data_IF_261997182569
#
_entry.id   IF_261997182569
#
_cell.length_a   1.000
_cell.length_b   1.000
_cell.length_c   1.000
_cell.angle_alpha   90.00
_cell.angle_beta   90.00
_cell.angle_gamma   90.00
#
_symmetry.space_group_name_H-M   'P 1'
#
loop_
_entity.id
_entity.type
_entity.pdbx_description
1 polymer ?
#
# COMPACT_ATOMS: atom_id res chain seq x y z
N UNK A 1 19.30 14.08 17.78
CA UNK A 1 17.98 13.64 17.18
C UNK A 1 17.04 13.18 16.07
N UNK A 2 17.51 13.49 15.12
CA UNK A 2 17.22 13.23 13.62
C UNK A 2 18.25 12.02 12.89
N UNK A 3 18.87 11.90 13.45
CA UNK A 3 20.21 10.48 12.95
C UNK A 3 19.57 9.37 13.67
N UNK A 4 19.81 8.08 12.54
CA UNK A 4 19.46 6.73 12.84
C UNK A 4 20.90 6.12 12.71
N UNK A 5 20.38 5.30 13.11
CA UNK A 5 21.92 4.18 13.66
C UNK A 5 21.78 2.78 13.38
N UNK A 6 22.46 2.43 13.06
CA UNK A 6 22.01 0.82 12.99
C UNK A 6 21.60 -0.10 14.09
N UNK A 7 22.86 0.41 15.22
CA UNK A 7 22.12 -0.06 16.76
C UNK A 7 20.46 0.20 17.22
N UNK A 8 19.74 1.23 17.34
CA UNK A 8 18.53 1.49 16.94
C UNK A 8 17.71 0.15 16.27
N UNK A 9 15.96 0.39 16.62
CA UNK A 9 15.01 -0.91 16.39
C UNK A 9 13.69 -0.82 16.25
N UNK A 10 13.87 0.66 16.42
CA UNK A 10 12.58 1.56 16.07
C UNK A 10 12.29 1.92 14.89
N UNK A 11 13.16 1.54 13.80
CA UNK A 11 12.91 2.03 12.17
C UNK A 11 12.75 1.05 11.65
N UNK A 12 13.15 -0.19 11.53
CA UNK A 12 13.24 -1.63 11.13
C UNK A 12 14.73 -2.15 9.47
N UNK A 13 15.12 -0.82 10.01
CA UNK A 13 16.28 -0.93 9.19
C UNK A 13 17.43 -2.00 9.91
N UNK A 14 17.78 -2.94 9.48
CA UNK A 14 19.07 -3.58 9.95
C UNK A 14 20.59 -3.12 9.24
N UNK A 15 20.65 -3.00 7.57
CA UNK A 15 21.47 -3.54 7.16
C UNK A 15 22.08 -1.97 6.63
N UNK A 16 21.82 -0.74 7.56
CA UNK A 16 22.57 0.86 7.17
C UNK A 16 23.93 0.90 8.04
N UNK A 17 24.68 1.99 7.16
CA UNK A 17 25.77 2.07 7.92
C UNK A 17 25.49 3.39 9.03
N UNK A 18 26.99 3.46 9.49
CA UNK A 18 26.70 4.75 10.23
C UNK A 18 26.94 6.00 9.55
N UNK A 19 26.07 6.82 9.74
CA UNK A 19 25.72 8.29 9.21
C UNK A 19 25.50 8.30 7.99
N UNK A 20 24.82 6.96 7.47
CA UNK A 20 24.14 6.63 6.04
C UNK A 20 22.45 7.57 5.98
N UNK A 21 22.23 7.40 7.11
CA UNK A 21 20.82 8.54 7.15
C UNK A 21 20.34 9.10 8.29
N UNK A 22 18.78 9.87 8.10
CA UNK A 22 18.78 10.61 9.10
C UNK A 22 17.25 10.69 8.34
N UNK A 23 16.26 10.56 9.76
CA UNK A 23 15.03 11.91 9.23
C UNK A 23 14.75 12.88 9.24
N UNK A 24 13.77 13.12 8.26
CA UNK A 24 13.24 14.22 7.64
C UNK A 24 12.54 15.45 8.22
N UNK A 25 12.72 16.03 9.87
CA UNK A 25 12.05 16.49 10.33
C UNK A 25 10.53 17.20 9.70
N UNK A 26 10.37 17.80 8.24
CA UNK A 26 9.60 18.12 7.59
C UNK A 26 8.70 16.96 7.18
N UNK A 27 8.70 15.77 6.95
CA UNK A 27 7.85 14.64 6.98
C UNK A 27 7.48 14.19 8.13
N UNK A 28 6.11 14.39 7.95
CA UNK A 28 5.76 13.91 9.96
C UNK A 28 5.51 12.58 9.10
N UNK A 29 5.62 11.47 9.91
CA UNK A 29 5.29 9.96 9.71
C UNK A 29 4.55 9.66 10.77
N UNK A 30 3.36 9.17 10.50
CA UNK A 30 2.45 8.71 11.95
C UNK A 30 2.20 7.36 11.70
N UNK A 31 2.91 6.41 12.66
CA UNK A 31 2.51 5.13 12.60
C UNK A 31 1.42 4.70 13.47
N UNK A 32 0.69 3.58 12.59
CA UNK A 32 -0.43 2.95 13.59
C UNK A 32 -0.14 2.06 13.83
N UNK A 33 -0.96 0.97 14.79
CA UNK A 33 -0.63 -0.10 15.28
C UNK A 33 -0.96 -1.06 14.13
N UNK A 34 -0.22 -2.31 14.73
CA UNK A 34 -0.55 -3.69 13.65
C UNK A 34 1.14 -4.17 13.51
N UNK A 35 1.77 -3.34 13.88
CA UNK A 35 3.21 -3.70 13.24
C UNK A 35 4.41 -3.59 14.20
N UNK A 36 5.06 -4.79 15.02
CA UNK A 36 6.08 -5.22 15.90
C UNK A 36 7.07 -4.71 15.44
N UNK A 37 8.00 -3.50 14.51
CA UNK A 37 8.80 -3.44 13.66
C UNK A 37 10.11 -3.83 14.52
N UNK A 38 10.75 -3.91 15.80
CA UNK A 38 11.87 -4.40 16.95
C UNK A 38 11.61 -6.18 16.16
N UNK A 39 10.86 -6.81 16.19
CA UNK A 39 10.88 -7.89 15.56
C UNK A 39 10.35 -8.48 14.66
N UNK A 40 9.89 -8.00 13.42
CA UNK A 40 9.86 -7.82 11.87
C UNK A 40 8.60 -8.51 12.46
N UNK A 41 7.06 -8.29 12.97
CA UNK A 41 6.15 -9.66 12.99
C UNK A 41 4.74 -8.69 13.06
N UNK A 42 3.21 -9.30 12.57
CA UNK A 42 2.11 -8.66 13.16
C UNK A 42 2.16 -8.76 14.34
N UNK A 43 1.37 -7.53 14.73
CA UNK A 43 0.78 -7.70 15.89
C UNK A 43 -0.75 -8.57 15.98
N UNK A 44 -1.07 -9.20 17.37
CA UNK A 44 -2.59 -9.35 16.79
C UNK A 44 -3.69 -8.78 16.61
N UNK A 45 -3.29 -7.24 17.15
CA UNK A 45 -4.25 -6.10 17.03
C UNK A 45 -3.73 -5.37 15.78
N UNK A 46 -4.29 -4.65 14.79
CA UNK A 46 -3.99 -3.69 14.17
C UNK A 46 -5.10 -2.70 13.88
N UNK A 47 -4.47 -1.32 13.10
CA UNK A 47 -4.98 -0.31 12.62
C UNK A 47 -4.43 0.32 11.33
N UNK A 48 -5.43 -0.32 10.28
CA UNK A 48 -5.46 0.14 8.58
C UNK A 48 -4.77 1.69 8.83
N UNK A 49 -3.56 1.76 8.34
CA UNK A 49 -3.50 3.82 7.44
C UNK A 49 -4.62 4.03 7.12
N UNK A 50 -5.10 3.39 6.16
CA UNK A 50 -6.18 3.72 5.13
C UNK A 50 -7.21 3.76 5.53
N UNK A 51 -7.57 3.44 6.72
CA UNK A 51 -9.24 3.54 8.02
C UNK A 51 -8.93 5.01 7.91
N UNK A 52 -7.72 5.47 8.85
CA UNK A 52 -7.21 6.20 9.53
C UNK A 52 -7.14 7.49 8.26
N UNK A 53 -6.85 7.07 7.09
CA UNK A 53 -6.53 7.92 6.42
C UNK A 53 -7.99 8.66 5.33
N UNK A 54 -8.84 7.33 4.98
CA UNK A 54 -10.56 7.87 5.02
C UNK A 54 -11.02 8.74 6.27
N UNK A 55 -10.85 8.64 7.58
CA UNK A 55 -11.48 9.38 8.68
C UNK A 55 -10.75 10.97 8.38
N UNK A 56 -9.56 10.67 8.20
CA UNK A 56 -9.13 12.34 8.19
C UNK A 56 -9.91 12.66 6.70
N UNK A 57 -10.03 12.32 5.58
CA UNK A 57 -10.65 12.58 4.77
C UNK A 57 -11.92 13.28 4.54
N UNK A 58 -12.52 12.48 5.23
CA UNK A 58 -14.24 12.71 5.74
C UNK A 58 -14.18 13.94 6.39
N UNK A 59 -13.23 14.00 7.43
CA UNK A 59 -13.22 15.26 8.28
C UNK A 59 -12.50 16.73 7.68
N UNK A 60 -12.06 16.78 6.26
CA UNK A 60 -11.66 17.42 5.25
C UNK A 60 -9.25 17.71 5.49
N UNK A 61 -9.09 16.92 6.43
CA UNK A 61 -7.80 16.31 6.76
C UNK A 61 -7.33 15.90 5.16
N UNK A 62 -6.04 16.76 4.68
CA UNK A 62 -5.75 15.85 3.19
C UNK A 62 -3.64 15.22 3.88
N UNK A 63 -4.09 14.31 4.05
CA UNK A 63 -2.65 13.76 4.37
C UNK A 63 -2.07 13.60 2.62
N UNK A 64 -0.68 13.58 3.07
CA UNK A 64 0.65 13.24 1.46
C UNK A 64 0.09 11.76 0.92
N UNK A 65 0.49 11.00 1.72
CA UNK A 65 -0.05 9.68 1.11
C UNK A 65 -0.28 8.63 2.95
N UNK A 66 -0.86 7.81 2.48
CA UNK A 66 -0.64 6.40 3.77
C UNK A 66 -0.56 5.38 2.70
N UNK A 67 0.26 4.52 3.65
CA UNK A 67 0.51 2.96 3.26
C UNK A 67 -0.08 2.24 4.58
N UNK A 68 0.27 1.05 4.34
CA UNK A 68 -0.62 0.16 5.27
C UNK A 68 -0.72 0.09 6.90
N UNK A 69 0.10 0.81 7.49
CA UNK A 69 0.53 1.08 8.66
C UNK A 69 1.02 2.39 9.00
N UNK A 70 0.64 3.37 8.14
CA UNK A 70 1.37 4.92 8.19
C UNK A 70 0.57 6.12 7.79
N UNK A 71 0.94 7.05 8.02
CA UNK A 71 0.51 8.60 7.03
C UNK A 71 1.39 9.33 7.06
N UNK A 72 1.62 10.00 6.22
CA UNK A 72 2.22 10.88 5.82
C UNK A 72 2.06 11.91 5.76
N UNK A 73 2.53 13.09 6.21
CA UNK A 73 2.44 14.98 6.31
C UNK A 73 3.25 15.95 6.12
N UNK A 74 3.06 16.54 4.69
CA UNK A 74 4.52 17.37 4.71
C UNK A 74 4.52 18.30 4.91
N UNK A 75 5.31 19.22 6.08
CA UNK A 75 5.52 19.99 6.82
C UNK A 75 6.48 21.42 5.86
N UNK A 76 5.31 22.53 5.41
CA UNK A 76 6.02 24.03 5.54
C UNK A 76 6.52 25.06 5.90
N UNK A 77 7.05 25.64 5.88
CA UNK A 77 6.96 27.25 6.71
C UNK A 77 5.45 27.94 6.72
N UNK A 78 4.46 27.62 5.62
CA UNK A 78 3.23 27.99 5.99
C UNK A 78 2.28 27.15 6.95
N UNK A 79 2.78 25.92 7.39
CA UNK A 79 1.90 25.13 8.49
C UNK A 79 1.46 26.15 9.69
N UNK A 80 0.53 26.52 10.24
CA UNK A 80 0.71 26.55 11.62
C UNK A 80 0.59 25.98 12.49
N UNK A 81 0.69 26.10 14.03
CA UNK A 81 0.14 25.50 15.00
C UNK A 81 -1.06 25.36 15.59
N UNK A 82 -2.16 25.82 15.21
CA UNK A 82 -3.78 25.27 14.97
C UNK A 82 -3.84 24.64 13.88
N UNK A 83 -3.75 24.49 13.01
CA UNK A 83 -3.73 23.09 11.74
C UNK A 83 -2.82 21.93 12.30
N UNK A 84 -1.93 21.98 13.18
CA UNK A 84 -1.29 20.92 13.92
C UNK A 84 -1.85 20.82 14.77
N UNK A 85 -2.75 21.25 15.70
CA UNK A 85 -3.23 20.76 16.55
C UNK A 85 -4.69 20.09 16.00
N UNK A 86 -5.32 20.62 15.10
CA UNK A 86 -6.49 20.33 14.43
C UNK A 86 -6.20 18.86 13.88
N UNK A 87 -4.96 18.47 13.56
CA UNK A 87 -4.72 17.06 12.98
C UNK A 87 -4.54 16.31 14.04
N UNK A 88 -4.03 16.86 15.37
CA UNK A 88 -3.76 15.83 16.77
C UNK A 88 -5.22 15.61 17.28
N UNK A 89 -6.14 16.68 17.41
CA UNK A 89 -7.18 16.75 17.72
C UNK A 89 -8.78 15.59 16.70
N UNK A 90 -8.25 15.86 15.41
CA UNK A 90 -8.45 14.38 14.83
C UNK A 90 -8.21 12.92 14.69
N UNK A 91 -6.56 12.87 15.22
CA UNK A 91 -6.30 11.31 15.54
C UNK A 91 -6.77 11.22 16.96
N UNK A 92 -7.60 11.87 18.13
CA UNK A 92 -7.73 11.92 19.07
C UNK A 92 -9.02 11.49 18.83
N UNK A 93 -9.71 12.22 18.21
CA UNK A 93 -11.48 11.68 18.00
C UNK A 93 -11.49 10.33 17.51
N UNK A 94 -10.48 9.85 16.50
CA UNK A 94 -10.52 8.52 15.51
C UNK A 94 -10.11 7.72 16.92
N UNK A 95 -9.12 7.88 18.02
CA UNK A 95 -8.61 7.05 19.03
C UNK A 95 -10.07 7.33 20.07
N UNK A 96 -10.94 7.89 20.41
CA UNK A 96 -12.24 7.52 20.90
C UNK A 96 -13.31 7.06 20.26
N UNK A 97 -13.21 7.05 19.33
CA UNK A 97 -14.49 6.27 18.35
C UNK A 97 -13.90 4.99 18.08
N UNK A 98 -12.43 4.45 18.04
CA UNK A 98 -12.02 3.48 18.03
C UNK A 98 -12.21 2.52 19.69
N UNK A 99 -11.85 3.09 20.37
CA UNK A 99 -11.75 2.85 21.68
C UNK A 99 -13.41 2.89 22.17
N UNK A 100 -13.94 3.02 21.73
CA UNK A 100 -15.90 3.04 22.31
C UNK A 100 -16.69 1.87 21.38
N UNK A 101 -15.73 1.33 20.43
CA UNK A 101 -16.17 0.82 19.32
C UNK A 101 -17.34 1.00 18.59
N UNK A 102 -17.48 2.10 18.06
CA UNK A 102 -18.16 2.91 17.15
C UNK A 102 -18.78 2.25 16.08
N UNK A 103 -20.00 2.76 15.30
CA UNK A 103 -20.11 2.11 13.94
C UNK A 103 -19.58 2.92 13.21
N UNK A 104 -19.09 2.04 11.97
CA UNK A 104 -18.55 2.35 10.94
C UNK A 104 -19.39 3.61 9.90
N UNK A 105 -20.87 3.34 10.15
CA UNK A 105 -21.37 4.73 9.70
C UNK A 105 -21.65 5.83 10.83
N UNK A 106 -21.32 5.64 12.06
CA UNK A 106 -20.69 7.29 12.31
C UNK A 106 -19.30 7.59 12.13
N UNK A 107 -18.91 7.18 12.55
CA UNK A 107 -17.00 6.97 12.16
C UNK A 107 -16.56 7.23 10.77
N UNK A 108 -17.25 7.23 9.55
CA UNK A 108 -16.76 7.04 7.99
C UNK A 108 -18.54 7.17 7.46
N UNK A 109 -19.23 7.87 7.79
CA UNK A 109 -20.48 7.96 7.27
C UNK A 109 -20.55 8.35 5.23
N UNK A 110 -19.34 8.84 4.86
CA UNK A 110 -19.32 8.74 3.44
C UNK A 110 -18.84 7.61 2.47
N UNK A 111 -18.41 6.61 3.50
CA UNK A 111 -17.99 5.48 2.74
C UNK A 111 -19.18 4.49 3.21
N UNK A 112 -19.62 4.93 4.45
CA UNK A 112 -21.10 3.81 4.61
C UNK A 112 -22.30 3.93 3.50
N UNK A 113 -22.44 5.46 3.27
CA UNK A 113 -23.41 5.68 1.93
C UNK A 113 -23.24 5.20 0.52
N UNK A 114 -21.86 5.23 0.82
CA UNK A 114 -21.67 4.36 -0.70
C UNK A 114 -21.44 2.89 -0.95
N UNK A 115 -21.17 2.26 0.59
CA UNK A 115 -21.18 0.97 0.64
C UNK A 115 -22.29 0.43 1.86
N UNK A 116 -23.35 0.69 2.04
CA UNK A 116 -24.33 0.41 3.14
C UNK A 116 -24.55 -0.99 3.70
N UNK A 117 -24.37 -1.73 2.22
CA UNK A 117 -24.81 -3.00 2.45
C UNK A 117 -23.35 -4.17 3.11
N UNK A 118 -22.19 -3.54 2.33
CA UNK A 118 -20.86 -3.98 2.93
C UNK A 118 -20.68 -3.72 4.37
N UNK A 119 -21.04 -2.87 5.25
CA UNK A 119 -20.79 -2.42 6.06
C UNK A 119 -21.68 -2.41 6.92
N UNK A 120 -22.88 -2.91 6.82
CA UNK A 120 -23.75 -2.55 7.85
C UNK A 120 -24.21 -3.31 8.71
N UNK A 121 -23.97 -2.45 10.09
CA UNK A 121 -23.71 -3.19 11.47
C UNK A 121 -22.15 -3.50 11.94
N UNK A 122 -21.02 -3.28 10.85
CA UNK A 122 -19.92 -3.06 11.09
C UNK A 122 -19.58 -1.91 12.16
N UNK A 123 -18.71 -2.02 13.35
CA UNK A 123 -17.72 -1.20 14.01
C UNK A 123 -16.58 -1.49 13.19
N UNK A 124 -15.79 0.35 13.55
CA UNK A 124 -14.49 0.79 13.60
C UNK A 124 -13.77 -0.65 14.00
N UNK A 125 -13.56 -1.09 14.83
CA UNK A 125 -12.40 -2.29 15.13
C UNK A 125 -12.55 -3.57 14.32
N UNK A 126 -13.98 -3.90 14.07
CA UNK A 126 -14.17 -5.04 13.29
C UNK A 126 -13.51 -4.83 11.53
N UNK A 127 -13.86 -3.82 11.00
CA UNK A 127 -13.12 -3.42 10.19
C UNK A 127 -11.78 -3.34 9.89
N UNK A 128 -11.25 -2.52 11.08
CA UNK A 128 -9.52 -2.22 11.50
C UNK A 128 -9.12 -4.18 11.65
N UNK A 129 -9.66 -4.39 12.34
CA UNK A 129 -9.36 -6.02 12.75
C UNK A 129 -9.48 -7.01 11.07
N UNK A 130 -10.69 -6.87 10.42
CA UNK A 130 -10.76 -7.78 8.98
C UNK A 130 -9.73 -7.44 8.26
N UNK A 131 -9.31 -5.72 7.82
CA UNK A 131 -8.35 -5.87 7.23
C UNK A 131 -7.09 -6.15 7.97
N UNK A 132 -6.36 -5.79 9.13
CA UNK A 132 -5.85 -6.23 9.86
C UNK A 132 -5.25 -7.69 9.67
N UNK A 133 -5.94 -8.45 9.64
CA UNK A 133 -5.57 -10.03 9.47
C UNK A 133 -5.62 -10.49 8.14
N UNK A 134 -6.34 -9.46 7.24
CA UNK A 134 -5.94 -9.58 6.04
C UNK A 134 -4.48 -9.52 5.24
N UNK A 135 -4.03 -8.41 5.66
CA UNK A 135 -2.73 -8.09 5.37
C UNK A 135 -1.37 -9.34 5.69
N UNK A 136 -1.78 -9.25 7.30
CA UNK A 136 -1.23 -10.58 8.20
C UNK A 136 -1.41 -11.75 7.46
N UNK A 137 -2.28 -12.10 7.36
CA UNK A 137 -2.59 -13.58 6.77
C UNK A 137 -1.82 -13.82 5.20
N UNK A 138 -1.30 -12.68 4.59
CA UNK A 138 -0.75 -12.67 3.40
C UNK A 138 0.52 -12.56 3.78
N UNK A 139 1.28 -11.89 4.51
CA UNK A 139 2.77 -11.61 5.12
C UNK A 139 2.95 -10.68 4.00
N UNK A 140 2.11 -9.38 3.98
CA UNK A 140 2.45 -8.52 3.08
C UNK A 140 3.27 -7.72 2.86
N UNK A 141 4.30 -6.67 4.09
CA UNK A 141 5.48 -6.51 4.40
C UNK A 141 6.63 -7.38 4.06
N UNK A 142 6.50 -8.67 4.28
CA UNK A 142 7.51 -9.87 3.61
C UNK A 142 7.57 -9.73 2.35
N UNK A 143 6.70 -9.54 1.83
CA UNK A 143 5.99 -9.95 -0.10
C UNK A 143 7.12 -8.80 -0.25
N UNK A 144 6.40 -7.27 0.48
CA UNK A 144 7.32 -5.78 0.20
C UNK A 144 8.69 -5.88 0.09
N UNK A 145 9.34 -5.79 1.53
CA UNK A 145 10.88 -6.70 1.41
C UNK A 145 11.59 -7.56 -0.03
N UNK A 146 10.64 -8.51 -0.18
CA UNK A 146 11.14 -9.70 -1.24
C UNK A 146 11.28 -8.79 -2.68
N UNK A 147 10.31 -7.99 -2.69
CA UNK A 147 9.81 -7.29 -4.03
C UNK A 147 11.46 -6.42 -4.45
N UNK A 148 12.32 -5.91 -3.38
CA UNK A 148 13.58 -5.36 -3.49
C UNK A 148 14.94 -5.96 -3.00
N UNK A 149 14.88 -7.41 -2.94
CA UNK A 149 15.45 -8.02 -2.62
C UNK A 149 16.02 -9.39 -3.28
N UNK A 150 15.13 -9.37 -4.75
CA UNK A 150 15.16 -10.20 -5.55
C UNK A 150 16.83 -10.31 -5.85
N UNK A 151 17.22 -11.68 -5.73
CA UNK A 151 18.35 -12.14 -6.57
C UNK A 151 18.92 -11.56 -8.50
N UNK A 152 19.66 -10.79 -7.98
CA UNK A 152 20.10 -10.34 -9.76
C UNK A 152 19.03 -9.64 -9.99
N UNK A 153 18.18 -8.80 -9.09
CA UNK A 153 17.53 -7.26 -9.16
C UNK A 153 16.28 -7.76 -10.08
N UNK A 154 16.28 -7.61 -11.43
CA UNK A 154 15.67 -8.56 -12.16
C UNK A 154 15.79 -8.93 -13.25
N UNK A 155 15.80 -10.51 -13.67
CA UNK A 155 16.07 -11.13 -15.50
C UNK A 155 15.90 -10.27 -16.28
N UNK A 156 16.14 -9.18 -16.82
CA UNK A 156 16.18 -8.17 -18.06
C UNK A 156 16.64 -9.46 -19.14
N UNK A 157 15.52 -8.87 -19.78
CA UNK A 157 15.82 -10.30 -21.78
C UNK A 157 16.11 -8.84 -22.92
N UNK A 158 15.69 -7.63 -22.29
CA UNK A 158 15.82 -6.22 -23.38
C UNK A 158 16.12 -5.06 -22.34
N UNK A 159 16.48 -4.16 -23.19
CA UNK A 159 16.48 -2.74 -22.29
C UNK A 159 15.17 -2.05 -22.09
N UNK A 160 14.69 -1.24 -21.28
CA UNK A 160 13.53 -0.90 -20.91
C UNK A 160 13.28 -0.11 -22.41
N UNK A 161 14.42 0.57 -23.19
CA UNK A 161 14.30 1.22 -24.23
C UNK A 161 13.65 0.49 -25.36
N UNK A 162 14.16 -0.61 -25.65
CA UNK A 162 13.66 -2.00 -26.47
C UNK A 162 12.40 -2.39 -26.25
N UNK A 163 11.86 -2.43 -24.97
CA UNK A 163 11.00 -2.89 -24.43
C UNK A 163 9.75 -1.83 -25.27
N UNK A 164 9.91 -0.41 -24.47
CA UNK A 164 9.26 0.65 -25.22
C UNK A 164 8.93 0.48 -26.74
N UNK A 165 10.30 0.36 -27.47
CA UNK A 165 9.97 0.36 -28.82
C UNK A 165 8.97 -1.16 -29.72
N UNK A 166 8.93 -2.46 -28.97
CA UNK A 166 7.78 -3.32 -29.20
C UNK A 166 6.52 -2.83 -28.76
N UNK A 167 6.50 -1.82 -27.45
CA UNK A 167 5.00 -2.07 -27.50
C UNK A 167 4.30 -0.67 -28.01
N UNK A 168 5.01 0.12 -28.55
CA UNK A 168 4.39 1.24 -29.72
C UNK A 168 4.47 0.49 -30.95
N UNK A 169 4.95 -0.85 -31.31
CA UNK A 169 4.70 -1.56 -32.81
C UNK A 169 3.65 -2.64 -32.51
N UNK A 170 2.93 -2.35 -31.19
CA UNK A 170 1.80 -3.64 -30.93
C UNK A 170 2.44 -4.71 -31.07
N UNK A 171 3.60 -4.81 -30.51
CA UNK A 171 4.19 -6.35 -30.39
C UNK A 171 4.45 -6.53 -28.99
N UNK A 172 2.96 -6.58 -28.45
CA UNK A 172 3.14 -7.07 -26.86
C UNK A 172 1.15 -7.41 -27.04
N UNK A 173 1.00 -8.31 -25.89
CA UNK A 173 -0.44 -8.69 -25.65
C UNK A 173 -0.38 -8.93 -24.29
N UNK A 174 -1.54 -8.52 -23.59
CA UNK A 174 -2.60 -8.84 -22.61
C UNK A 174 -2.14 -10.32 -22.22
N UNK A 175 -2.17 -10.55 -21.01
CA UNK A 175 -1.74 -12.04 -19.75
C UNK A 175 -2.97 -11.74 -18.91
N UNK A 176 -3.03 -12.70 -18.63
CA UNK A 176 -3.60 -12.91 -16.85
C UNK A 176 -2.84 -13.08 -16.11
N UNK A 177 -2.71 -12.87 -14.97
CA UNK A 177 -1.94 -12.77 -13.85
C UNK A 177 -1.46 -14.36 -13.75
N UNK A 178 -2.49 -15.03 -13.76
CA UNK A 178 -2.39 -16.40 -13.41
C UNK A 178 -0.97 -17.50 -14.66
N UNK A 179 -0.72 -16.66 -15.43
CA UNK A 179 0.12 -16.55 -17.15
C UNK A 179 1.18 -15.86 -17.17
N UNK A 180 1.64 -14.63 -16.37
CA UNK A 180 2.27 -13.54 -16.32
C UNK A 180 3.76 -14.28 -15.70
N UNK A 181 3.75 -14.62 -14.83
CA UNK A 181 5.49 -15.37 -14.54
C UNK A 181 6.39 -16.12 -15.76
N UNK A 182 7.66 -15.29 -15.36
CA UNK A 182 8.34 -15.58 -16.71
C UNK A 182 8.53 -14.71 -17.83
N UNK A 183 7.15 -14.10 -18.19
CA UNK A 183 6.76 -13.47 -19.21
C UNK A 183 7.81 -12.08 -18.66
N UNK A 184 7.71 -11.52 -20.16
CA UNK A 184 8.69 -10.32 -20.43
C UNK A 184 7.57 -9.39 -20.13
N UNK A 185 7.86 -8.13 -19.50
CA UNK A 185 6.83 -7.13 -19.42
C UNK A 185 6.92 -5.95 -19.95
N UNK A 186 6.01 -5.49 -20.50
CA UNK A 186 6.11 -4.81 -21.70
C UNK A 186 5.78 -3.19 -20.88
N UNK A 187 5.23 -2.76 -20.20
CA UNK A 187 5.12 -2.17 -19.20
C UNK A 187 5.71 -1.86 -17.64
N UNK A 188 5.90 -0.60 -17.19
CA UNK A 188 6.40 -0.46 -15.65
C UNK A 188 5.33 -0.74 -14.62
N UNK A 189 5.54 -2.19 -13.84
CA UNK A 189 4.18 -2.39 -13.18
C UNK A 189 4.45 -1.59 -11.99
N UNK A 190 3.47 -0.78 -11.00
CA UNK A 190 3.52 0.53 -9.98
C UNK A 190 2.38 -0.17 -8.91
N UNK A 191 2.80 -0.67 -7.76
CA UNK A 191 1.75 -0.60 -7.03
C UNK A 191 2.04 0.82 -5.63
N UNK A 192 1.28 0.99 -5.34
CA UNK A 192 0.95 1.60 -3.98
C UNK A 192 0.38 0.83 -2.80
N UNK A 193 1.26 0.68 -1.74
CA UNK A 193 3.01 1.07 -1.53
C UNK A 193 3.62 0.19 -2.12
N UNK A 194 5.14 0.59 -2.45
CA UNK A 194 5.66 1.47 -2.22
C UNK A 194 5.60 2.68 -3.41
N UNK A 195 5.04 2.38 -4.47
CA UNK A 195 4.38 3.70 -5.37
C UNK A 195 6.45 3.85 -6.35
N UNK A 196 6.77 2.46 -6.74
CA UNK A 196 7.96 2.61 -7.66
C UNK A 196 7.96 1.28 -8.31
N UNK A 197 8.24 1.14 -9.57
CA UNK A 197 8.78 -0.66 -10.48
C UNK A 197 8.96 -0.88 -9.45
N UNK A 198 8.05 -2.49 -9.61
CA UNK A 198 8.73 -3.62 -8.88
C UNK A 198 9.01 -4.64 -9.95
N UNK A 199 8.35 -4.26 -11.44
CA UNK A 199 8.80 -4.57 -12.60
C UNK A 199 8.98 -3.44 -13.25
N UNK A 200 10.14 -3.43 -14.08
CA UNK A 200 10.63 -2.34 -15.09
C UNK A 200 10.52 -2.82 -16.48
N UNK A 201 9.74 -2.37 -17.51
CA UNK A 201 9.41 -2.68 -18.79
C UNK A 201 10.91 -3.77 -19.19
N UNK A 202 10.70 -4.78 -20.14
CA UNK A 202 11.88 -5.68 -20.45
C UNK A 202 12.73 -6.93 -19.50
N UNK A 203 12.32 -6.44 -17.95
CA UNK A 203 12.16 -7.61 -17.23
C UNK A 203 11.28 -8.92 -17.41
N UNK A 204 11.49 -9.70 -16.34
CA UNK A 204 10.36 -10.82 -16.29
C UNK A 204 9.61 -10.80 -14.91
N UNK A 205 8.69 -10.82 -15.25
CA UNK A 205 7.48 -11.36 -13.93
C UNK A 205 8.11 -12.34 -13.02
N UNK A 206 8.18 -12.41 -12.01
CA UNK A 206 8.54 -12.72 -10.88
C UNK A 206 7.46 -13.85 -10.04
N UNK A 207 7.20 -14.72 -9.18
CA UNK A 207 6.10 -15.40 -8.45
C UNK A 207 6.40 -14.47 -7.36
N UNK A 208 6.73 -13.57 -6.93
CA UNK A 208 6.53 -12.50 -5.88
C UNK A 208 5.65 -11.23 -6.04
N UNK A 209 6.41 -11.11 -7.73
CA UNK A 209 5.42 -9.66 -8.35
C UNK A 209 4.38 -10.21 -8.53
N UNK A 210 3.87 -11.09 -8.94
CA UNK A 210 2.29 -11.82 -9.31
C UNK A 210 1.94 -11.84 -7.57
N UNK A 211 2.29 -12.51 -6.53
CA UNK A 211 1.68 -12.30 -6.01
C UNK A 211 1.53 -11.41 -4.71
N UNK A 212 2.21 -10.20 -4.94
CA UNK A 212 2.25 -9.21 -4.10
C UNK A 212 0.71 -8.18 -5.08
N UNK A 213 0.90 -8.59 -6.47
CA UNK A 213 -0.51 -7.86 -6.56
C UNK A 213 -1.46 -8.19 -6.39
N UNK A 214 -1.66 -9.98 -6.72
CA UNK A 214 -3.05 -10.97 -6.41
C UNK A 214 -3.44 -10.07 -5.17
N UNK A 215 -2.96 -9.81 -3.76
CA UNK A 215 -3.03 -9.21 -2.33
C UNK A 215 -3.49 -7.99 -2.59
N UNK A 216 -3.26 -7.06 -3.56
CA UNK A 216 -3.56 -5.87 -3.66
C UNK A 216 -5.15 -5.78 -4.35
N UNK A 217 -4.94 -6.67 -5.32
CA UNK A 217 -6.54 -7.09 -5.83
C UNK A 217 -7.44 -7.39 -5.27
N UNK A 218 -7.12 -8.39 -4.34
CA UNK A 218 -8.42 -9.21 -3.59
C UNK A 218 -8.51 -8.52 -2.16
N UNK A 219 -7.82 -7.15 -1.75
CA UNK A 219 -8.09 -6.43 -1.29
C UNK A 219 -9.26 -5.29 -1.67
N UNK A 220 -9.28 -4.32 -2.68
CA UNK A 220 -9.59 -4.25 -3.80
C UNK A 220 -11.42 -4.50 -3.11
N UNK A 221 -11.52 -5.87 -3.75
CA UNK A 221 -12.79 -6.67 -3.56
C UNK A 221 -13.32 -6.65 -2.48
N UNK A 222 -11.83 -6.85 -1.31
CA UNK A 222 -12.53 -7.41 0.03
C UNK A 222 -13.20 -6.02 0.41
N UNK A 223 -12.56 -4.93 0.70
CA UNK A 223 -12.55 -3.56 1.22
C UNK A 223 -13.37 -3.13 -0.08
N UNK A 224 -14.11 -2.30 -0.34
CA UNK A 224 -14.49 -1.44 -1.22
C UNK A 224 -14.62 -0.33 -0.65
N UNK A 225 -14.08 1.07 -1.26
CA UNK A 225 -14.03 2.11 -0.70
C UNK A 225 -12.09 2.29 -0.14
N UNK A 226 -11.43 1.62 0.03
CA UNK A 226 -10.00 1.42 0.15
C UNK A 226 -9.44 0.52 -0.88
N UNK A 227 -9.16 1.39 -1.82
CA UNK A 227 -8.65 0.74 -3.00
C UNK A 227 -7.35 1.55 -3.07
N UNK A 228 -5.92 0.46 -2.79
CA UNK A 228 -4.75 0.98 -3.56
C UNK A 228 -4.72 1.10 -4.82
N UNK A 229 -4.00 2.11 -4.98
CA UNK A 229 -3.38 2.61 -6.29
C UNK A 229 -2.69 1.61 -7.11
N UNK A 230 -2.77 1.46 -7.86
CA UNK A 230 -2.40 0.19 -8.94
C UNK A 230 -2.10 0.34 -10.59
N UNK A 231 -0.64 0.12 -10.77
CA UNK A 231 -0.63 1.05 -12.31
C UNK A 231 0.45 -0.19 -13.06
N UNK A 232 0.41 0.17 -14.52
CA UNK A 232 1.14 -1.07 -15.64
C UNK A 232 0.48 -2.61 -15.17
N UNK A 233 -0.47 -2.75 -14.32
CA UNK A 233 -1.77 -3.46 -14.77
C UNK A 233 -3.43 -3.38 -14.77
N UNK A 234 -4.28 -4.10 -15.49
CA UNK A 234 -5.35 -3.64 -15.93
C UNK A 234 -6.19 -4.61 -14.63
N UNK A 235 -7.48 -4.22 -14.72
CA UNK A 235 -8.13 -4.46 -13.55
C UNK A 235 -9.20 -4.61 -14.15
N UNK A 236 -10.37 -6.14 -14.88
CA UNK A 236 -10.98 -6.61 -14.96
C UNK A 236 -12.08 -6.70 -14.25
N UNK A 237 -13.30 -6.92 -14.71
CA UNK A 237 -14.27 -7.85 -14.00
C UNK A 237 -14.96 -8.33 -14.78
N UNK A 238 -14.80 -9.87 -14.03
CA UNK A 238 -15.10 -11.05 -14.55
C UNK A 238 -16.79 -10.79 -14.31
N UNK A 239 -17.79 -11.80 -15.04
CA UNK A 239 -19.15 -11.74 -15.17
C UNK A 239 -19.55 -12.43 -13.97
N UNK A 240 -19.11 -13.14 -12.79
CA UNK A 240 -19.16 -13.34 -11.47
C UNK A 240 -18.66 -12.10 -10.72
N UNK A 241 -18.76 -11.33 -11.27
CA UNK A 241 -18.15 -9.80 -10.20
C UNK A 241 -16.53 -10.01 -9.57
N UNK A 242 -15.86 -10.88 -9.93
CA UNK A 242 -14.17 -10.69 -9.27
C UNK A 242 -13.75 -10.25 -10.18
N UNK A 243 -12.60 -9.62 -9.50
CA UNK A 243 -11.32 -8.90 -10.16
C UNK A 243 -10.40 -9.76 -10.79
N UNK A 244 -10.66 -9.48 -12.47
CA UNK A 244 -9.18 -10.25 -12.82
C UNK A 244 -8.33 -9.13 -13.33
N UNK A 245 -6.72 -9.67 -12.86
CA UNK A 245 -5.73 -8.84 -12.69
C UNK A 245 -4.90 -9.23 -13.93
N UNK A 246 -4.28 -8.51 -15.14
CA UNK A 246 -3.81 -8.86 -16.29
C UNK A 246 -2.44 -7.27 -16.45
N UNK A 247 -1.69 -7.81 -16.93
CA UNK A 247 -0.84 -7.31 -17.75
C UNK A 247 -0.18 -7.34 -19.00
N UNK A 248 0.11 -6.16 -19.60
CA UNK A 248 0.84 -6.00 -20.86
C UNK A 248 2.39 -6.85 -20.92
N UNK A 249 2.59 -7.74 -21.77
CA UNK A 249 3.60 -8.55 -21.98
C UNK A 249 4.00 -8.66 -23.36
N UNK A 250 5.64 -8.51 -23.53
CA UNK A 250 5.97 -8.70 -24.85
C UNK A 250 5.94 -9.85 -26.11
N UNK A 251 5.99 -9.67 -27.13
CA UNK A 251 5.59 -10.83 -27.46
C UNK A 251 7.18 -11.82 -28.06
N UNK A 252 7.54 -13.34 -27.78
CA UNK A 252 8.43 -13.48 -28.00
C UNK A 252 8.67 -13.34 -29.46
#
# INVERSE_FOLDING_TARGET
YWNMSKEDNWHGFTKMGQGEAMIDPLKITVKTPGIDVKNAKYEENGIPGAVVAEFLMENHIIRAKNDLNSLLFLLTPGDTKEELDTLLDAFLKFEKYYNDDALVKDVLPVLYKEYPDRYKGYTVKQLCQEMHEYYKKNNTFVLQQKLFEKPGMQDYKMTPSEADQMFKRNDNYVVDFEDVVGRTAAEGALPYPPGVFIVAPGEKWDTVDQKYFEVLAHAIEKFPGFVPEIQGVYLDQNEDGTLKVQAEVIKK
#
